data_IF_674942767835
#
_entry.id   IF_674942767835
#
_cell.length_a   1.000
_cell.length_b   1.000
_cell.length_c   1.000
_cell.angle_alpha   90.00
_cell.angle_beta   90.00
_cell.angle_gamma   90.00
#
_symmetry.space_group_name_H-M   'P 1'
#
loop_
_entity.id
_entity.type
_entity.pdbx_description
1 polymer ?
#
# COMPACT_ATOMS: atom_id res chain seq x y z
N UNK A 1 26.71 -36.00 24.62
CA UNK A 1 25.45 -36.07 23.79
C UNK A 1 24.77 -34.86 23.23
N UNK A 2 24.86 -34.51 21.72
CA UNK A 2 25.01 -33.61 20.68
C UNK A 2 23.85 -32.13 21.49
N UNK A 3 24.48 -31.34 21.30
CA UNK A 3 23.75 -29.60 21.10
C UNK A 3 23.79 -29.16 19.62
N UNK A 4 23.19 -29.70 18.55
CA UNK A 4 23.74 -29.80 17.13
C UNK A 4 21.82 -29.23 16.78
N UNK A 5 21.29 -28.10 16.54
CA UNK A 5 19.96 -28.28 15.62
C UNK A 5 19.56 -27.04 16.13
N UNK A 6 19.77 -26.31 16.57
CA UNK A 6 18.61 -25.07 17.55
C UNK A 6 18.98 -23.42 16.35
N UNK A 7 19.74 -23.66 15.19
CA UNK A 7 19.97 -22.88 14.00
C UNK A 7 19.76 -23.51 12.68
N UNK A 8 18.89 -24.39 12.38
CA UNK A 8 18.47 -24.62 11.21
C UNK A 8 17.76 -23.65 10.59
N UNK A 9 18.11 -22.15 9.82
CA UNK A 9 17.21 -21.51 9.04
C UNK A 9 16.54 -22.14 7.75
N UNK A 10 15.11 -22.40 7.45
CA UNK A 10 14.64 -23.01 6.58
C UNK A 10 14.39 -22.04 5.28
N UNK A 11 15.62 -22.19 4.37
CA UNK A 11 15.28 -21.47 3.57
C UNK A 11 13.69 -21.32 2.42
N UNK A 12 12.69 -20.63 2.59
CA UNK A 12 11.22 -20.74 1.70
C UNK A 12 11.70 -20.05 0.51
N UNK A 13 11.08 -20.12 -0.87
CA UNK A 13 10.61 -19.48 -1.89
C UNK A 13 10.50 -18.38 -1.66
N UNK A 14 9.70 -18.06 -0.63
CA UNK A 14 9.27 -16.38 -0.15
C UNK A 14 11.38 -15.95 0.56
N UNK A 15 11.59 -16.52 1.07
CA UNK A 15 12.68 -15.92 2.26
C UNK A 15 13.65 -15.49 0.35
N UNK A 16 14.25 -16.68 0.10
CA UNK A 16 14.93 -16.54 -1.03
C UNK A 16 14.68 -15.50 -2.45
N UNK A 17 13.30 -15.51 -2.28
CA UNK A 17 12.83 -14.04 -3.25
C UNK A 17 12.57 -12.92 -2.68
N UNK A 18 12.70 -12.80 -1.14
CA UNK A 18 12.96 -11.41 -0.37
C UNK A 18 14.50 -11.11 -0.36
N UNK A 19 15.16 -12.18 -0.31
CA UNK A 19 16.75 -11.44 -0.69
C UNK A 19 16.84 -11.30 -2.00
N UNK A 20 16.60 -11.84 -2.93
CA UNK A 20 17.09 -11.62 -4.78
C UNK A 20 16.54 -9.95 -4.94
N UNK A 21 14.72 -9.73 -4.39
CA UNK A 21 14.63 -8.24 -4.62
C UNK A 21 15.35 -7.50 -3.72
N UNK A 22 16.04 -7.77 -2.20
CA UNK A 22 16.84 -6.52 -1.57
C UNK A 22 18.46 -6.53 -3.01
N UNK A 23 19.01 -7.89 -2.88
CA UNK A 23 20.24 -7.65 -3.82
C UNK A 23 19.85 -6.56 -5.00
N UNK A 24 18.68 -7.05 -6.55
CA UNK A 24 18.49 -6.22 -6.84
C UNK A 24 18.23 -4.94 -6.81
N UNK A 25 17.36 -4.58 -5.52
CA UNK A 25 17.60 -3.24 -5.22
C UNK A 25 18.76 -2.96 -4.90
N UNK A 26 19.83 -3.25 -3.69
CA UNK A 26 21.26 -3.05 -3.87
C UNK A 26 22.10 -2.17 -5.04
N UNK A 27 21.71 -3.23 -6.54
CA UNK A 27 22.36 -3.33 -7.34
C UNK A 27 21.83 -2.40 -8.84
N UNK A 28 20.86 -1.83 -8.50
CA UNK A 28 20.22 -0.87 -9.05
C UNK A 28 21.33 0.03 -9.89
N UNK A 29 21.55 0.29 -10.52
CA UNK A 29 22.39 1.48 -11.01
C UNK A 29 22.19 3.06 -11.01
N UNK A 30 20.57 3.33 -10.89
CA UNK A 30 19.67 4.23 -10.33
C UNK A 30 19.69 4.35 -9.19
N UNK A 31 20.18 3.65 -8.49
CA UNK A 31 19.78 3.82 -6.72
C UNK A 31 20.82 4.69 -5.87
N UNK A 32 20.73 5.43 -5.29
CA UNK A 32 21.16 6.56 -4.58
C UNK A 32 20.85 6.13 -3.19
N UNK A 33 22.04 6.17 -2.37
CA UNK A 33 21.68 6.13 -0.84
C UNK A 33 21.39 7.85 -0.16
N UNK A 34 20.56 7.81 0.22
CA UNK A 34 19.80 8.87 0.62
C UNK A 34 19.70 8.75 2.07
N UNK A 35 19.77 10.14 3.67
CA UNK A 35 19.74 10.17 4.47
C UNK A 35 18.21 10.56 4.97
N UNK A 36 17.81 9.34 5.90
CA UNK A 36 16.21 9.94 6.43
C UNK A 36 16.34 10.37 7.84
N UNK A 37 16.38 11.48 7.85
CA UNK A 37 16.24 12.41 8.87
C UNK A 37 15.38 11.49 9.79
N UNK A 38 14.02 11.57 9.82
CA UNK A 38 12.96 11.32 10.51
C UNK A 38 12.89 9.67 10.67
N UNK A 39 13.89 8.70 10.62
CA UNK A 39 14.02 7.41 10.71
C UNK A 39 15.69 7.44 11.13
N UNK A 40 16.47 8.35 10.68
CA UNK A 40 18.15 8.43 11.16
C UNK A 40 18.79 7.26 10.39
N UNK A 41 18.39 6.63 9.65
CA UNK A 41 18.96 6.08 8.92
C UNK A 41 19.15 6.43 7.29
N UNK A 42 20.05 5.26 6.49
CA UNK A 42 20.66 5.48 4.93
C UNK A 42 19.37 4.61 4.55
N UNK A 43 18.68 5.83 3.52
CA UNK A 43 17.40 4.31 2.51
C UNK A 43 18.48 4.58 1.29
N UNK A 44 18.21 3.28 0.53
CA UNK A 44 18.43 3.77 -0.98
C UNK A 44 17.36 3.87 -1.72
N UNK A 45 17.30 4.93 -2.42
CA UNK A 45 16.03 5.58 -3.15
C UNK A 45 16.23 5.22 -4.69
N UNK A 46 15.50 4.61 -5.28
CA UNK A 46 15.28 4.42 -6.92
C UNK A 46 14.41 3.04 -7.24
N UNK A 47 14.62 2.01 -6.14
CA UNK A 47 14.14 0.94 -6.11
C UNK A 47 13.54 0.28 -5.43
N UNK A 48 12.42 1.16 -4.78
CA UNK A 48 12.15 0.80 -3.31
C UNK A 48 10.60 -0.02 -3.98
N UNK A 49 10.47 -1.41 -4.10
CA UNK A 49 9.45 -2.09 -4.41
C UNK A 49 9.44 -2.64 -2.43
N UNK A 50 8.27 -1.50 -1.60
CA UNK A 50 8.53 -2.18 -0.18
C UNK A 50 7.53 -3.52 -0.29
N UNK A 51 8.40 -4.48 0.71
CA UNK A 51 7.43 -5.61 0.85
C UNK A 51 5.45 -5.75 1.46
N UNK A 52 5.22 -4.64 1.39
CA UNK A 52 3.85 -4.00 1.64
C UNK A 52 3.39 -3.35 0.69
N UNK A 53 4.05 -3.05 -0.50
CA UNK A 53 3.45 -2.91 -2.12
C UNK A 53 2.49 -3.54 -2.18
N UNK A 54 1.73 -3.32 -2.50
CA UNK A 54 -0.09 -3.98 -2.96
C UNK A 54 0.24 -3.78 -4.93
N UNK A 55 0.22 -2.75 -5.13
CA UNK A 55 0.40 -2.67 -6.51
C UNK A 55 1.30 -1.57 -7.55
N UNK A 56 1.56 -1.65 -8.65
CA UNK A 56 2.68 -0.53 -9.21
C UNK A 56 1.81 1.06 -9.49
N UNK A 57 2.58 2.04 -9.00
CA UNK A 57 2.21 3.00 -8.73
C UNK A 57 1.32 4.06 -10.78
N UNK A 58 -0.02 3.77 -10.85
CA UNK A 58 0.26 4.04 -12.10
C UNK A 58 0.43 5.51 -12.20
N UNK A 59 0.75 6.52 -11.40
CA UNK A 59 1.43 8.07 -11.90
C UNK A 59 3.19 7.55 -11.96
N UNK A 60 3.70 7.45 -10.94
CA UNK A 60 5.21 7.35 -11.38
C UNK A 60 6.24 6.03 -12.21
N UNK A 61 4.65 5.09 -11.89
CA UNK A 61 5.41 3.70 -12.24
C UNK A 61 6.98 3.18 -11.94
N UNK A 62 7.71 3.69 -11.10
CA UNK A 62 8.61 3.35 -10.73
C UNK A 62 8.60 2.47 -9.39
N UNK A 63 7.49 3.55 -8.44
CA UNK A 63 6.48 3.40 -7.27
C UNK A 63 5.68 2.02 -6.70
N UNK A 64 5.61 1.68 -5.89
CA UNK A 64 4.30 1.41 -5.37
C UNK A 64 3.09 1.68 -4.55
N UNK A 65 2.06 1.65 -4.83
CA UNK A 65 0.77 1.82 -3.88
C UNK A 65 0.81 1.06 -2.50
N UNK A 66 1.01 1.87 -1.58
CA UNK A 66 1.06 1.22 0.19
C UNK A 66 0.28 1.61 0.93
N UNK A 67 -0.58 0.92 1.81
CA UNK A 67 -1.68 1.54 3.05
C UNK A 67 -0.68 1.93 4.09
N UNK A 68 -0.92 3.58 3.88
CA UNK A 68 0.05 4.04 4.71
C UNK A 68 -1.11 4.63 6.42
N UNK A 69 -0.18 4.46 7.22
CA UNK A 69 -0.94 5.42 8.82
C UNK A 69 -0.36 6.97 8.87
N UNK A 70 -0.79 8.14 8.46
CA UNK A 70 -0.28 9.24 8.60
C UNK A 70 0.28 9.24 10.04
N UNK A 71 1.29 9.58 10.91
CA UNK A 71 2.09 9.79 12.08
C UNK A 71 1.54 10.98 12.80
N UNK A 72 1.16 11.97 12.35
CA UNK A 72 0.55 13.08 12.68
C UNK A 72 -1.27 13.36 12.90
N UNK A 73 -1.85 12.73 11.92
CA UNK A 73 -3.48 13.12 12.30
C UNK A 73 -3.69 11.35 12.23
N UNK A 74 -3.25 10.21 11.92
CA UNK A 74 -3.68 8.82 13.07
C UNK A 74 -4.23 8.23 11.35
N UNK A 75 -4.95 8.82 10.55
CA UNK A 75 -5.09 8.61 9.42
C UNK A 75 -5.03 7.64 8.37
N UNK A 76 -5.71 6.71 7.68
CA UNK A 76 -5.01 5.82 7.22
C UNK A 76 -5.40 6.52 5.56
N UNK A 77 -4.42 5.96 4.74
CA UNK A 77 -4.58 6.68 3.16
C UNK A 77 -3.67 5.72 2.52
N UNK A 78 -4.25 5.02 1.15
CA UNK A 78 -2.84 4.90 0.34
C UNK A 78 -2.02 5.72 -0.59
N UNK A 79 -0.94 5.08 -0.23
CA UNK A 79 0.09 6.55 -0.38
C UNK A 79 1.33 5.62 -1.80
N UNK A 80 2.22 6.44 -2.52
CA UNK A 80 3.30 5.77 -3.39
C UNK A 80 4.35 5.71 -2.36
N UNK A 81 5.10 4.62 -2.56
CA UNK A 81 6.50 4.03 -1.55
C UNK A 81 7.61 5.24 -1.99
N UNK A 82 7.35 5.79 -3.34
CA UNK A 82 8.38 6.89 -4.19
C UNK A 82 7.38 8.61 -3.67
N UNK A 83 6.97 8.48 -2.83
CA UNK A 83 5.89 9.80 -2.41
C UNK A 83 7.59 10.93 -2.18
N UNK A 84 8.52 10.38 -1.07
CA UNK A 84 9.63 11.25 -1.10
C UNK A 84 10.18 12.16 -2.01
N UNK A 85 10.09 11.78 -3.33
CA UNK A 85 10.58 11.76 -4.72
C UNK A 85 9.76 12.37 -5.06
N UNK A 86 9.05 12.96 -5.09
CA UNK A 86 8.13 14.03 -5.80
C UNK A 86 6.36 13.40 -6.43
N UNK A 87 6.59 11.81 -6.47
CA UNK A 87 5.43 11.30 -6.45
C UNK A 87 4.08 12.16 -5.68
N UNK A 88 2.74 12.08 -6.24
CA UNK A 88 1.79 12.83 -5.34
C UNK A 88 0.62 11.96 -5.62
N UNK A 89 0.69 10.61 -5.86
CA UNK A 89 -0.05 9.54 -5.89
C UNK A 89 -0.70 9.16 -4.41
N UNK A 90 -1.98 9.77 -3.92
CA UNK A 90 -2.43 9.38 -2.59
C UNK A 90 -4.02 9.57 -2.69
N UNK A 91 -4.51 9.03 -2.14
CA UNK A 91 -5.93 8.62 -1.55
C UNK A 91 -6.32 8.24 -0.36
N UNK A 92 -6.91 8.66 0.26
CA UNK A 92 -7.47 8.74 1.88
C UNK A 92 -8.25 7.31 1.62
N UNK A 93 -8.19 6.33 2.92
CA UNK A 93 -9.02 5.51 2.58
C UNK A 93 -10.15 5.41 4.17
N UNK A 94 -11.17 4.23 3.71
CA UNK A 94 -12.19 4.43 4.70
C UNK A 94 -11.95 4.44 6.23
N UNK A 95 -12.02 5.74 7.28
CA UNK A 95 -10.98 5.98 8.37
C UNK A 95 -11.86 4.34 9.57
N UNK A 96 -13.32 4.83 9.35
CA UNK A 96 -14.04 3.98 10.49
C UNK A 96 -14.09 2.20 10.18
N UNK A 97 -14.24 2.13 8.94
CA UNK A 97 -14.19 0.56 8.21
C UNK A 97 -12.77 -0.23 8.53
N UNK A 98 -13.29 -1.61 8.98
CA UNK A 98 -12.28 -2.60 9.13
C UNK A 98 -11.93 -3.05 7.90
N UNK A 99 -10.75 -3.20 7.47
CA UNK A 99 -10.40 -3.10 5.81
C UNK A 99 -9.36 -3.97 5.66
N UNK A 100 -9.29 -4.64 4.64
CA UNK A 100 -8.39 -5.58 3.86
C UNK A 100 -7.68 -5.06 2.30
N UNK A 101 -6.25 -4.40 2.56
CA UNK A 101 -6.02 -4.29 1.23
C UNK A 101 -5.83 -5.30 0.43
N UNK A 102 -6.18 -5.44 -1.52
CA UNK A 102 -5.60 -6.57 -2.26
C UNK A 102 -4.45 -6.10 -2.90
N UNK A 103 -3.63 -6.68 -3.49
CA UNK A 103 -2.57 -7.13 -4.43
C UNK A 103 -3.53 -6.86 -5.86
N UNK A 104 -4.64 -7.20 -5.87
CA UNK A 104 -5.43 -6.87 -6.87
C UNK A 104 -5.51 -5.39 -7.46
N UNK A 105 -5.09 -4.77 -9.02
CA UNK A 105 -5.45 -3.40 -9.39
C UNK A 105 -6.83 -3.51 -9.99
N UNK A 106 -7.23 -2.42 -9.78
CA UNK A 106 -8.47 -1.97 -10.28
C UNK A 106 -8.29 -1.89 -11.81
N UNK A 107 -9.54 -2.78 -12.73
CA UNK A 107 -8.69 -2.78 -14.23
C UNK A 107 -9.02 -1.12 -14.94
N UNK A 108 -9.67 0.04 -14.51
CA UNK A 108 -10.14 1.46 -14.92
C UNK A 108 -9.07 2.06 -14.82
N UNK A 109 -8.62 2.55 -13.52
CA UNK A 109 -7.08 3.00 -12.74
C UNK A 109 -6.37 2.87 -12.24
N UNK A 110 -5.83 1.30 -12.14
CA UNK A 110 -4.77 0.56 -11.55
C UNK A 110 -4.74 0.86 -10.54
N UNK A 111 -5.26 0.95 -9.40
CA UNK A 111 -5.31 1.20 -7.95
C UNK A 111 -5.25 0.39 -7.18
N UNK A 112 -5.13 -0.31 -6.16
CA UNK A 112 -5.58 -1.55 -5.48
C UNK A 112 -7.18 -1.37 -5.03
N UNK A 113 -7.51 -2.50 -5.12
CA UNK A 113 -8.84 -2.74 -4.64
C UNK A 113 -8.77 -2.98 -3.04
N UNK A 114 -9.59 -2.65 -2.25
CA UNK A 114 -9.89 -2.71 -0.83
C UNK A 114 -11.18 -3.76 -0.74
N UNK A 115 -11.05 -4.38 0.24
CA UNK A 115 -12.40 -5.04 0.93
C UNK A 115 -12.48 -4.75 2.64
N UNK A 116 -14.02 -3.75 2.59
CA UNK A 116 -14.17 -3.66 3.98
C UNK A 116 -15.55 -4.02 4.38
N UNK A 117 -15.95 -3.76 6.13
CA UNK A 117 -17.18 -4.12 6.43
C UNK A 117 -17.03 -2.58 8.04
N UNK A 118 -17.94 -1.90 7.92
CA UNK A 118 -18.51 -0.97 8.83
C UNK A 118 -18.57 -2.14 10.24
N UNK A 119 -19.59 -2.90 10.26
CA UNK A 119 -19.89 -3.41 11.24
C UNK A 119 -19.57 -5.22 11.37
N UNK A 120 -19.51 -6.03 12.59
CA UNK A 120 -19.37 -7.66 12.23
C UNK A 120 -20.28 -8.20 11.47
N UNK A 121 -21.25 -7.78 11.68
CA UNK A 121 -22.95 -8.35 11.17
C UNK A 121 -23.31 -7.83 9.77
N UNK A 122 -22.76 -7.01 8.67
CA UNK A 122 -22.46 -6.81 7.43
C UNK A 122 -21.90 -7.90 6.51
N UNK A 123 -21.76 -7.84 5.45
CA UNK A 123 -21.06 -8.77 4.85
C UNK A 123 -19.81 -7.87 4.43
N UNK A 124 -18.56 -8.70 3.61
CA UNK A 124 -17.54 -8.07 3.51
C UNK A 124 -18.22 -7.18 2.04
N UNK A 125 -17.80 -5.93 1.48
CA UNK A 125 -17.73 -5.01 0.43
C UNK A 125 -16.41 -4.76 0.05
N UNK A 126 -16.18 -4.76 -1.65
CA UNK A 126 -15.40 -4.87 -2.31
C UNK A 126 -15.43 -3.52 -2.69
N UNK A 127 -14.33 -2.53 -3.21
CA UNK A 127 -14.24 -1.38 -3.81
C UNK A 127 -12.91 -0.62 -4.26
N UNK A 128 -12.76 -0.02 -5.65
CA UNK A 128 -11.24 0.48 -5.35
C UNK A 128 -11.03 1.89 -4.56
N UNK A 129 -9.44 1.57 -3.92
CA UNK A 129 -9.33 2.63 -2.80
C UNK A 129 -8.86 4.04 -3.68
N UNK A 130 -8.98 4.23 -5.00
CA UNK A 130 -9.22 5.45 -5.62
C UNK A 130 -10.50 6.23 -5.73
N UNK A 131 -10.42 7.46 -4.23
CA UNK A 131 -11.85 8.12 -4.79
C UNK A 131 -12.31 8.68 -5.30
N UNK A 132 -11.62 9.24 -6.30
CA UNK A 132 -11.78 9.38 -7.87
C UNK A 132 -12.16 8.64 -8.95
N UNK A 133 -11.75 7.17 -8.89
CA UNK A 133 -12.43 6.35 -9.90
C UNK A 133 -13.73 6.18 -9.97
N UNK A 134 -14.19 6.27 -11.45
CA UNK A 134 -15.57 5.99 -11.93
C UNK A 134 -16.18 4.36 -11.39
N UNK A 135 -15.50 3.47 -10.81
CA UNK A 135 -15.96 2.00 -10.38
C UNK A 135 -16.32 2.14 -8.88
N UNK A 136 -15.81 3.38 -7.99
CA UNK A 136 -15.97 3.89 -7.27
C UNK A 136 -17.96 3.86 -6.48
N UNK A 137 -18.80 2.94 -6.18
CA UNK A 137 -19.75 2.83 -5.83
C UNK A 137 -19.46 3.76 -4.97
N UNK A 138 -20.50 4.97 -5.03
CA UNK A 138 -20.39 6.63 -4.09
C UNK A 138 -20.81 5.46 -2.84
N UNK A 139 -20.84 6.44 -1.77
CA UNK A 139 -22.01 6.41 -0.43
C UNK A 139 -23.16 6.03 -1.12
N UNK A 140 -24.19 5.77 -0.54
CA UNK A 140 -25.76 5.44 -1.23
C UNK A 140 -26.16 6.96 -0.86
N UNK A 141 -26.47 7.72 -1.85
CA UNK A 141 -27.21 8.69 -2.24
C UNK A 141 -28.30 9.30 -1.07
N UNK A 142 -28.09 9.82 -0.32
CA UNK A 142 -28.96 10.29 0.62
C UNK A 142 -29.95 10.62 -0.51
N UNK A 143 -31.49 10.56 -0.29
CA UNK A 143 -32.70 11.15 -0.76
C UNK A 143 -32.50 12.44 -0.41
N UNK A 144 -32.38 13.61 -1.55
CA UNK A 144 -32.74 14.21 -1.13
C UNK A 144 -33.91 14.82 -1.17
N UNK A 145 -33.74 15.04 0.08
CA UNK A 145 -35.53 15.28 0.45
C UNK A 145 -36.17 16.46 -0.12
N UNK A 146 -37.05 16.17 -0.71
CA UNK A 146 -37.42 16.94 -1.90
C UNK A 146 -38.82 17.30 -0.88
N UNK A 147 -39.31 18.64 -0.39
CA UNK A 147 -40.78 19.09 -0.04
C UNK A 147 -40.10 20.40 1.55
N UNK A 148 -40.91 21.73 1.43
CA UNK A 148 -41.89 22.36 0.60
C UNK A 148 -41.19 23.71 0.65
N UNK A 149 -42.23 24.32 -0.08
CA UNK A 149 -42.46 26.07 0.01
C UNK A 149 -43.66 26.00 0.01
#
# INVERSE_FOLDING_TARGET
>A
MAREDRHKARATKASALALLNDIRQYLDAGAYLSWSEKDKKYVLLGSNTPRSGLVDCPECRVGRLMVVRSRSTGKRFVGCSNYANGCTASSPLLQKARLRATKKACEVCGWPEVIFRYSSKQKWSRQCSNIQCKTRRGPPEKPRDATDN
#
